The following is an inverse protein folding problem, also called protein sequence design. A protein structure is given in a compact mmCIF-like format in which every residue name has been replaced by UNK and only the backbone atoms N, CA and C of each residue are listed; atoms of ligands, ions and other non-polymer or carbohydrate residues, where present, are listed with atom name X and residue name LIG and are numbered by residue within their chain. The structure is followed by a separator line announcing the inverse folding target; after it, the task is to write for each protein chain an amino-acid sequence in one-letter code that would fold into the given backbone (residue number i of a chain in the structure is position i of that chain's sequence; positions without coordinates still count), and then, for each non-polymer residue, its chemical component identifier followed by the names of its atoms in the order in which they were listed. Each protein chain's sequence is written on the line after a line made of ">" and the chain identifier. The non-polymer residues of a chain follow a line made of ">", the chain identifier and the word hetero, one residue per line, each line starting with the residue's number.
data_IF_622238487793
#
_entry.id   IF_622238487793
#
_cell.length_a   1.000
_cell.length_b   1.000
_cell.length_c   1.000
_cell.angle_alpha   90.00
_cell.angle_beta   90.00
_cell.angle_gamma   90.00
#
_symmetry.space_group_name_H-M   'P 1'
#
loop_
_entity.id
_entity.type
_entity.pdbx_description
1 polymer ?
#
# COMPACT_ATOMS: atom_id res chain seq x y z
N UNK A 1 -5.98 -5.99 -10.81
CA UNK A 1 -5.99 -5.36 -12.29
C UNK A 1 -4.68 -5.29 -13.01
N UNK A 2 -4.32 -4.19 -12.60
CA UNK A 2 -3.18 -3.42 -13.08
C UNK A 2 -1.94 -4.40 -12.96
N UNK A 3 -1.26 -5.09 -12.04
CA UNK A 3 0.22 -5.91 -12.03
C UNK A 3 -0.63 -7.17 -13.01
N UNK A 4 -2.04 -7.55 -13.22
CA UNK A 4 -1.72 -8.42 -14.29
C UNK A 4 -1.08 -8.51 -15.53
N UNK A 5 -1.91 -6.99 -16.02
CA UNK A 5 -1.71 -6.81 -17.06
C UNK A 5 0.01 -6.80 -17.16
N UNK A 6 0.37 -5.85 -16.34
CA UNK A 6 1.94 -5.59 -16.44
C UNK A 6 3.15 -6.89 -16.63
N UNK A 7 2.35 -7.77 -15.68
CA UNK A 7 3.13 -9.21 -15.64
C UNK A 7 2.49 -10.17 -16.89
N UNK A 8 1.64 -9.87 -17.50
CA UNK A 8 1.42 -10.42 -19.31
C UNK A 8 2.49 -10.14 -20.28
N UNK A 9 2.25 -8.81 -19.78
CA UNK A 9 3.35 -7.56 -21.36
C UNK A 9 4.77 -8.29 -20.79
N UNK A 10 5.20 -8.18 -19.82
CA UNK A 10 6.43 -8.33 -19.07
C UNK A 10 6.67 -10.04 -19.36
N UNK A 11 6.32 -10.65 -19.14
CA UNK A 11 6.13 -12.21 -19.59
C UNK A 11 6.24 -12.30 -21.16
N UNK A 12 6.06 -11.33 -21.69
CA UNK A 12 6.09 -11.81 -23.33
C UNK A 12 7.30 -11.17 -23.96
N UNK A 13 7.69 -10.46 -23.18
CA UNK A 13 9.03 -8.98 -23.36
C UNK A 13 10.36 -10.08 -22.17
N UNK A 14 10.13 -11.18 -21.67
CA UNK A 14 10.92 -11.46 -21.01
C UNK A 14 12.22 -11.69 -21.62
N UNK A 15 13.09 -12.21 -22.67
CA UNK A 15 13.79 -12.29 -23.23
C UNK A 15 14.92 -10.98 -23.28
N UNK A 16 14.10 -9.78 -23.71
CA UNK A 16 14.70 -8.50 -24.15
C UNK A 16 14.91 -8.14 -22.30
N UNK A 17 14.23 -7.75 -21.62
CA UNK A 17 14.34 -7.16 -20.50
C UNK A 17 15.46 -7.80 -19.99
N UNK A 18 16.19 -6.81 -18.73
CA UNK A 18 17.16 -6.83 -18.03
C UNK A 18 16.89 -7.81 -16.66
N UNK A 19 17.75 -8.70 -15.95
CA UNK A 19 16.98 -9.39 -14.80
C UNK A 19 18.07 -8.95 -13.87
N UNK A 20 18.02 -8.93 -12.40
CA UNK A 20 16.21 -9.53 -11.84
C UNK A 20 15.51 -8.50 -12.16
N UNK A 21 14.32 -9.01 -11.80
CA UNK A 21 13.37 -7.67 -11.97
C UNK A 21 13.10 -6.91 -10.15
N UNK A 22 12.72 -5.56 -10.26
CA UNK A 22 12.54 -5.18 -8.61
C UNK A 22 11.13 -4.57 -8.99
N UNK A 23 10.17 -4.81 -8.04
CA UNK A 23 9.20 -3.42 -7.44
C UNK A 23 9.58 -2.68 -6.82
N UNK A 24 9.14 -1.49 -7.11
CA UNK A 24 9.39 -0.43 -6.22
C UNK A 24 8.23 0.15 -5.99
N UNK A 25 7.71 0.76 -4.88
CA UNK A 25 6.41 0.93 -4.14
C UNK A 25 6.56 1.58 -3.38
N UNK A 26 5.75 3.18 -3.56
CA UNK A 26 5.78 4.09 -2.20
C UNK A 26 4.21 3.95 -1.55
N UNK A 27 3.67 4.24 -0.24
CA UNK A 27 2.56 4.22 0.27
C UNK A 27 1.37 2.95 -0.37
N UNK A 28 0.84 3.55 -0.57
CA UNK A 28 -0.21 2.45 -1.53
C UNK A 28 0.20 1.72 -2.36
N UNK A 29 1.13 1.84 -3.24
CA UNK A 29 2.27 1.13 -4.42
C UNK A 29 3.11 0.02 -3.30
N UNK A 30 3.33 0.61 -2.24
CA UNK A 30 3.93 -0.53 -1.24
C UNK A 30 3.08 -1.97 -1.17
N UNK A 31 1.87 -1.08 -0.50
CA UNK A 31 0.86 -1.99 0.05
C UNK A 31 0.33 -3.13 -1.51
N UNK A 32 0.21 -2.49 -2.76
CA UNK A 32 0.28 -3.23 -4.19
C UNK A 32 1.51 -4.56 -4.06
N UNK A 33 2.92 -4.07 -3.71
CA UNK A 33 3.73 -5.03 -3.59
C UNK A 33 3.25 -6.52 -3.05
N UNK A 34 3.08 -5.42 -1.75
CA UNK A 34 2.76 -6.82 -0.36
C UNK A 34 1.91 -7.87 -0.79
N UNK A 35 0.76 -7.06 -1.58
CA UNK A 35 -0.31 -8.32 -1.69
C UNK A 35 0.06 -9.00 -2.88
N UNK A 36 0.23 -8.41 -3.93
CA UNK A 36 1.03 -9.08 -5.03
C UNK A 36 1.60 -10.87 -4.28
N UNK A 37 3.19 -10.26 -3.96
CA UNK A 37 4.06 -11.18 -3.40
C UNK A 37 3.39 -12.11 -2.45
N UNK A 38 2.81 -11.65 -1.33
CA UNK A 38 1.98 -12.80 -0.39
C UNK A 38 0.63 -13.48 -1.16
N UNK A 39 0.04 -13.08 -2.24
CA UNK A 39 -0.71 -14.16 -2.49
C UNK A 39 -0.29 -14.72 -3.76
N UNK A 40 0.80 -14.57 -4.36
CA UNK A 40 1.43 -15.12 -5.14
C UNK A 40 2.17 -16.85 -4.52
N UNK A 41 2.66 -16.43 -3.01
CA UNK A 41 2.82 -17.21 -2.01
C UNK A 41 2.09 -18.37 -1.43
N UNK A 42 0.69 -17.56 -1.08
CA UNK A 42 -0.55 -18.68 -0.92
C UNK A 42 -1.03 -19.18 -2.02
N UNK A 43 -0.96 -19.09 -3.63
CA UNK A 43 -1.07 -20.11 -4.11
C UNK A 43 0.06 -20.78 -4.90
N UNK A 44 1.28 -20.82 -4.25
CA UNK A 44 2.17 -21.66 -4.51
C UNK A 44 2.80 -20.64 -5.99
N UNK A 45 2.80 -19.89 -6.25
CA UNK A 45 3.37 -19.38 -8.11
C UNK A 45 4.05 -18.54 -7.37
N UNK A 46 5.67 -18.27 -8.74
CA UNK A 46 6.24 -17.34 -8.25
C UNK A 46 5.72 -16.08 -8.52
N UNK A 47 6.30 -14.98 -7.65
CA UNK A 47 5.80 -13.50 -8.14
C UNK A 47 6.67 -12.91 -9.44
N UNK A 48 5.68 -11.97 -9.74
CA UNK A 48 6.61 -11.59 -11.14
C UNK A 48 7.39 -10.70 -10.85
N UNK A 49 8.19 -10.13 -9.54
CA UNK A 49 9.23 -9.51 -9.14
C UNK A 49 10.19 -10.34 -8.80
N UNK A 50 11.59 -10.12 -8.47
CA UNK A 50 12.92 -11.45 -7.56
C UNK A 50 12.64 -10.41 -6.41
N UNK A 51 12.59 -8.89 -6.61
CA UNK A 51 12.87 -8.45 -5.01
C UNK A 51 12.09 -7.10 -4.98
N UNK A 52 11.92 -6.53 -3.70
CA UNK A 52 11.30 -5.22 -3.60
C UNK A 52 11.44 -3.91 -2.99
N UNK A 53 11.35 -2.89 -3.43
CA UNK A 53 11.91 -1.77 -2.37
C UNK A 53 10.77 -0.88 -1.84
N UNK A 54 10.42 -0.92 -0.62
CA UNK A 54 9.37 -0.11 0.03
C UNK A 54 9.64 0.95 0.51
N UNK A 55 8.70 1.84 0.04
CA UNK A 55 8.85 3.35 0.89
C UNK A 55 7.73 4.00 1.52
N UNK A 56 7.71 3.93 2.90
CA UNK A 56 6.57 4.13 3.75
C UNK A 56 5.31 3.42 3.44
N UNK A 57 5.45 1.75 3.07
CA UNK A 57 4.14 1.35 2.53
C UNK A 57 3.12 1.13 3.45
N UNK A 58 1.50 1.17 2.86
CA UNK A 58 0.91 1.13 3.62
C UNK A 58 0.16 -0.35 4.15
N UNK A 59 0.45 -0.55 4.91
CA UNK A 59 0.08 -1.85 5.15
C UNK A 59 -1.40 -1.40 6.26
N UNK A 60 -0.93 -0.44 7.43
CA UNK A 60 -2.10 -0.13 8.44
C UNK A 60 -1.65 1.70 8.68
N UNK A 61 -2.85 2.15 8.45
CA UNK A 61 -2.51 3.67 8.25
C UNK A 61 -2.28 3.92 10.27
N UNK A 62 -1.77 5.45 10.44
CA UNK A 62 -1.87 5.50 11.61
C UNK A 62 -2.79 5.83 11.99
N UNK A 63 -3.13 5.50 13.62
CA UNK A 63 -4.62 5.52 14.80
C UNK A 63 -5.73 5.41 14.13
N UNK A 64 -5.61 3.90 12.86
CA UNK A 64 -6.48 2.73 12.75
C UNK A 64 -6.52 1.12 13.29
N UNK A 65 -5.87 1.43 14.44
CA UNK A 65 -5.61 0.04 15.11
C UNK A 65 -7.14 -0.67 15.13
N UNK A 66 -7.71 -0.09 15.39
CA UNK A 66 -9.38 -0.46 15.82
C UNK A 66 -10.46 -0.71 14.36
N UNK A 67 -9.53 -0.76 13.32
CA UNK A 67 -10.31 -0.51 12.24
C UNK A 67 -11.28 -2.29 11.52
N UNK A 68 -10.17 -3.24 12.54
CA UNK A 68 -10.82 -4.58 12.09
C UNK A 68 -11.91 -4.80 12.75
N UNK A 69 -12.30 -3.88 13.65
CA UNK A 69 -14.01 -3.89 14.19
C UNK A 69 -14.89 -3.42 13.01
N UNK A 70 -15.45 -4.68 12.22
CA UNK A 70 -16.54 -3.96 11.00
C UNK A 70 -17.58 -3.70 11.43
N UNK A 71 -18.01 -3.58 12.59
CA UNK A 71 -19.13 -3.13 13.13
C UNK A 71 -19.47 -1.65 12.80
N UNK A 72 -18.71 -0.98 13.53
CA UNK A 72 -18.82 0.70 13.31
C UNK A 72 -18.27 1.28 11.90
N UNK A 73 -17.20 0.56 11.15
CA UNK A 73 -17.33 0.84 9.75
C UNK A 73 -18.40 1.11 8.76
N UNK A 74 -18.97 -0.21 9.01
CA UNK A 74 -20.30 -0.61 8.49
C UNK A 74 -21.64 0.76 8.93
N UNK A 75 -21.74 1.12 9.73
CA UNK A 75 -22.39 2.43 10.53
C UNK A 75 -22.23 3.79 9.28
N UNK A 76 -21.00 4.19 9.52
CA UNK A 76 -20.69 5.41 8.90
C UNK A 76 -21.20 4.99 7.62
N UNK A 77 -21.13 3.76 6.58
CA UNK A 77 -21.17 3.78 5.20
C UNK A 77 -23.01 4.32 4.84
N UNK A 78 -23.54 4.50 5.77
CA UNK A 78 -25.22 4.57 5.94
C UNK A 78 -25.02 6.25 6.03
N UNK A 79 -24.29 6.69 6.66
CA UNK A 79 -24.86 8.34 7.09
C UNK A 79 -23.78 9.37 6.02
N UNK A 80 -22.55 9.23 5.49
CA UNK A 80 -21.33 9.53 4.57
C UNK A 80 -20.72 9.13 3.79
N UNK A 81 -20.83 9.43 2.03
CA UNK A 81 -20.26 9.19 0.95
C UNK A 81 -18.60 9.40 1.35
N UNK A 82 -18.27 10.53 1.71
CA UNK A 82 -17.19 11.61 1.12
C UNK A 82 -16.46 11.72 2.57
N UNK A 83 -15.38 12.03 2.43
CA UNK A 83 -14.50 12.21 3.93
C UNK A 83 -13.85 13.29 3.33
N UNK A 84 -13.62 14.67 3.31
CA UNK A 84 -12.80 15.57 3.53
C UNK A 84 -11.71 15.52 3.60
N UNK A 85 -10.85 15.59 2.48
CA UNK A 85 -8.91 14.89 2.62
C UNK A 85 -8.33 16.11 3.49
N UNK A 86 -7.91 15.92 4.14
CA UNK A 86 -6.71 17.15 5.38
C UNK A 86 -5.36 17.14 4.42
N UNK A 87 -4.90 17.96 4.17
CA UNK A 87 -3.58 17.88 3.55
C UNK A 87 -2.99 18.13 5.08
N UNK A 88 -1.98 17.70 5.52
CA UNK A 88 -1.21 17.83 6.64
C UNK A 88 0.25 17.96 6.19
N UNK A 89 1.22 18.20 6.99
CA UNK A 89 2.40 19.29 6.75
C UNK A 89 3.37 17.67 7.14
N UNK A 90 2.89 16.98 6.14
CA UNK A 90 3.38 15.58 5.89
C UNK A 90 5.13 15.81 4.78
N UNK A 91 5.42 16.58 4.72
CA UNK A 91 6.91 16.57 3.61
C UNK A 91 7.68 18.06 4.63
N UNK A 92 8.47 17.95 4.48
CA UNK A 92 9.66 19.09 4.64
C UNK A 92 9.41 20.18 3.46
N UNK A 93 9.25 20.05 2.97
CA UNK A 93 9.55 20.67 1.54
C UNK A 93 8.04 21.74 1.58
N UNK A 94 8.22 23.11 1.36
CA UNK A 94 6.98 24.21 1.87
C UNK A 94 6.29 24.50 0.32
N UNK A 95 7.02 24.26 -0.38
CA UNK A 95 6.62 24.46 -1.73
C UNK A 95 5.66 23.52 -2.64
N UNK A 96 6.55 22.17 -2.16
CA UNK A 96 5.63 20.86 -2.88
C UNK A 96 4.42 20.62 -2.05
N UNK A 97 4.39 20.88 -0.84
CA UNK A 97 3.04 21.30 -0.20
C UNK A 97 2.05 22.05 -0.44
N UNK A 98 2.49 23.40 -0.85
CA UNK A 98 1.93 24.29 -1.33
C UNK A 98 1.30 24.00 -2.83
N UNK A 99 2.22 23.90 -3.68
CA UNK A 99 1.68 22.86 -5.18
C UNK A 99 0.22 21.62 -4.83
N UNK A 100 0.75 20.59 -3.93
CA UNK A 100 -0.17 19.53 -4.00
C UNK A 100 -1.65 20.17 -3.44
N UNK A 101 -1.44 21.02 -2.22
CA UNK A 101 -2.35 21.71 -2.13
C UNK A 101 -3.42 22.94 -2.69
N UNK A 102 -2.69 23.37 -3.62
CA UNK A 102 -3.13 23.94 -4.44
C UNK A 102 -3.44 24.24 -5.95
N UNK A 103 -2.28 23.57 -6.56
CA UNK A 103 -1.89 23.75 -7.86
C UNK A 103 -2.12 21.95 -8.42
N UNK A 104 -2.20 21.17 -7.69
CA UNK A 104 -2.23 19.86 -8.72
C UNK A 104 -3.73 19.09 -9.22
N UNK A 105 -3.82 19.36 -9.93
CA UNK A 105 -5.38 19.27 -10.69
C UNK A 105 -5.50 17.81 -10.45
N UNK A 106 -4.41 17.17 -9.96
CA UNK A 106 -5.32 15.07 -10.01
C UNK A 106 -5.06 15.12 -8.41
N UNK A 107 -4.82 15.88 -7.91
CA UNK A 107 -4.73 15.59 -6.32
C UNK A 107 -6.00 15.57 -5.89
N UNK A 108 -6.68 14.36 -5.63
CA UNK A 108 -8.17 14.28 -5.06
C UNK A 108 -8.47 15.00 -3.59
N UNK A 109 -9.39 15.72 -3.23
CA UNK A 109 -9.87 16.35 -2.08
C UNK A 109 -10.26 15.71 -1.25
N UNK A 110 -11.24 14.58 -1.79
CA UNK A 110 -12.10 13.77 -1.11
C UNK A 110 -11.55 12.70 -0.63
N UNK A 111 -11.51 11.74 0.22
CA UNK A 111 -11.02 10.39 0.11
C UNK A 111 -12.62 9.52 0.24
N UNK A 112 -12.84 8.79 -0.71
CA UNK A 112 -13.95 7.55 -0.51
C UNK A 112 -13.91 7.32 0.62
N UNK A 113 -15.66 7.17 0.96
CA UNK A 113 -15.34 5.41 2.35
C UNK A 113 -15.10 4.27 1.63
N UNK A 114 -15.39 4.25 0.35
CA UNK A 114 -15.57 2.76 -0.23
C UNK A 114 -13.77 2.17 -0.28
N UNK A 115 -13.21 3.54 -0.55
CA UNK A 115 -11.44 3.31 -0.65
C UNK A 115 -11.46 3.03 1.33
N UNK A 116 -11.66 3.92 2.20
CA UNK A 116 -11.56 3.31 3.52
C UNK A 116 -12.13 1.97 3.89
N UNK A 117 -12.86 1.56 3.70
CA UNK A 117 -14.07 0.22 3.43
C UNK A 117 -12.93 -1.28 2.76
N UNK A 118 -12.42 -1.06 1.56
CA UNK A 118 -11.54 -1.42 0.70
C UNK A 118 -9.96 -1.83 1.88
N UNK A 119 -9.90 -0.85 2.14
CA UNK A 119 -8.22 -0.89 2.91
C UNK A 119 -8.72 -1.75 4.16
N UNK A 120 -9.57 -1.52 4.96
CA UNK A 120 -10.23 -1.97 5.91
C UNK A 120 -10.36 -3.59 6.07
N UNK A 121 -10.73 -3.80 5.20
CA UNK A 121 -10.77 -5.75 4.63
C UNK A 121 -9.38 -6.20 4.18
N UNK A 122 -8.96 -5.15 3.28
CA UNK A 122 -7.44 -5.80 3.08
C UNK A 122 -6.63 -6.11 3.89
N UNK A 123 -6.45 -5.38 5.27
CA UNK A 123 -5.89 -5.45 5.95
C UNK A 123 -6.14 -6.86 6.90
N UNK A 124 -7.35 -7.19 7.23
CA UNK A 124 -7.75 -7.87 7.63
C UNK A 124 -7.45 -9.46 7.06
N UNK A 125 -7.42 -9.28 5.48
CA UNK A 125 -7.16 -10.54 4.42
C UNK A 125 -5.41 -10.62 4.73
N UNK A 126 -4.43 -9.24 4.59
CA UNK A 126 -3.20 -9.74 4.56
C UNK A 126 -2.50 -10.25 5.75
N UNK A 127 -3.09 -9.84 6.45
CA UNK A 127 -2.74 -10.80 8.24
C UNK A 127 -3.09 -11.99 7.86
N UNK A 128 -4.04 -12.80 6.87
CA UNK A 128 -4.03 -14.71 6.87
C UNK A 128 -3.15 -14.99 5.86
N UNK A 129 -2.39 -14.24 4.79
CA UNK A 129 -1.61 -14.83 3.31
C UNK A 129 -0.25 -15.02 4.29
N UNK A 130 0.19 -16.71 3.85
CA UNK A 130 1.58 -17.12 4.26
C UNK A 130 2.63 -16.10 4.35
N UNK A 131 3.60 -16.45 5.02
CA UNK A 131 5.31 -15.55 5.17
C UNK A 131 5.85 -16.31 3.57
N UNK A 132 6.81 -15.31 2.76
CA UNK A 132 7.09 -16.15 1.87
C UNK A 132 8.83 -15.18 2.40
N UNK A 133 9.93 -15.88 1.65
CA UNK A 133 11.33 -15.21 1.33
C UNK A 133 11.73 -14.75 0.18
N UNK A 134 10.92 -13.05 -0.43
CA UNK A 134 11.52 -12.65 -1.31
C UNK A 134 12.71 -11.75 -0.34
N UNK A 135 13.77 -11.44 -0.94
CA UNK A 135 14.66 -10.12 -1.17
C UNK A 135 13.77 -8.79 -0.83
N UNK A 136 13.67 -8.75 0.42
CA UNK A 136 12.60 -6.55 0.29
C UNK A 136 14.14 -6.05 1.14
N UNK A 137 13.29 -4.71 0.91
CA UNK A 137 13.94 -3.77 1.63
C UNK A 137 13.22 -2.40 1.85
N UNK A 138 13.39 -2.07 3.18
CA UNK A 138 11.73 -0.72 3.41
C UNK A 138 12.79 0.10 4.16
N UNK A 139 12.18 1.07 3.86
CA UNK A 139 12.57 2.72 3.84
C UNK A 139 11.15 3.57 4.25
N UNK A 140 11.45 3.57 6.11
CA UNK A 140 10.40 4.11 6.79
C UNK A 140 10.83 4.95 7.47
N UNK A 141 10.07 5.98 7.43
CA UNK A 141 10.44 7.66 8.42
C UNK A 141 9.54 7.06 9.53
N UNK A 142 10.56 6.79 10.98
CA UNK A 142 10.50 6.99 12.49
C UNK A 142 9.05 7.67 12.94
N UNK A 143 8.95 8.90 11.97
CA UNK A 143 8.10 10.22 12.39
C UNK A 143 6.87 10.27 11.55
N UNK A 144 6.79 9.30 10.55
CA UNK A 144 5.21 8.82 10.04
C UNK A 144 4.28 8.86 10.60
N UNK A 145 3.13 10.51 10.53
CA UNK A 145 2.01 10.19 11.00
C UNK A 145 0.90 9.75 9.97
N UNK A 146 1.24 9.48 8.62
CA UNK A 146 0.62 9.03 7.74
C UNK A 146 -0.31 6.88 7.76
N UNK A 147 1.09 6.52 8.13
CA UNK A 147 0.90 5.02 8.67
C UNK A 147 1.73 4.88 9.96
N UNK A 148 1.00 3.26 9.81
CA UNK A 148 1.48 3.10 11.62
C UNK A 148 2.81 2.02 11.48
N UNK A 149 4.19 3.50 11.27
CA UNK A 149 5.38 2.28 10.92
C UNK A 149 5.94 1.61 11.76
N UNK A 150 5.36 1.21 12.79
CA UNK A 150 5.69 0.56 13.98
C UNK A 150 5.32 -1.13 13.83
N UNK A 151 3.86 -0.81 13.48
CA UNK A 151 3.47 -2.36 12.80
C UNK A 151 3.73 -2.60 11.55
N UNK A 152 4.28 -1.69 10.71
CA UNK A 152 3.97 -2.26 9.04
C UNK A 152 5.90 -2.22 9.08
N UNK A 153 6.67 -1.92 9.77
CA UNK A 153 8.00 -2.64 10.33
C UNK A 153 8.04 -4.04 10.47
N UNK A 154 7.17 -4.65 12.23
CA UNK A 154 7.12 -5.87 12.18
C UNK A 154 5.99 -6.81 11.53
N UNK A 155 5.01 -5.51 10.69
CA UNK A 155 4.59 -6.83 9.83
C UNK A 155 5.24 -7.42 8.84
N UNK A 156 6.09 -6.25 8.56
CA UNK A 156 6.82 -6.68 7.00
C UNK A 156 8.15 -7.81 7.04
N UNK A 157 8.84 -8.04 8.14
CA UNK A 157 9.59 -8.81 9.44
C UNK A 157 8.89 -9.81 9.58
N UNK A 158 7.78 -10.19 9.68
CA UNK A 158 7.06 -11.34 9.80
C UNK A 158 6.72 -12.21 9.02
N UNK A 159 5.98 -11.42 8.26
CA UNK A 159 5.77 -11.86 6.48
C UNK A 159 6.96 -12.17 5.32
N UNK A 160 7.93 -11.37 5.44
CA UNK A 160 9.49 -11.34 4.38
C UNK A 160 10.63 -11.87 5.23
#
# INVERSE_FOLDING_TARGET
>A
QLLKEISAWAAQQQQHLPKPWLGIGQSTGGAIWIDHILTAASQRRTPMIDRALLLSPLVRPAKSAWWHNSVGLSIIKKVKRNVPRTFKRNNHNPEFLRFVRLTDPLQPRIMSLEWILALAKWMVHIEKLPACRIPMWVAQGAKDETVDWRYNIEFIRKKF
#
